data_IF_615874940673
#
_entry.id   IF_615874940673
#
_cell.length_a   1.000
_cell.length_b   1.000
_cell.length_c   1.000
_cell.angle_alpha   90.00
_cell.angle_beta   90.00
_cell.angle_gamma   90.00
#
_symmetry.space_group_name_H-M   'P 1'
#
loop_
_entity.id
_entity.type
_entity.pdbx_description
1 polymer ?
#
# COMPACT_ATOMS: atom_id res chain seq x y z
N UNK A 1 17.62 3.26 29.28
CA UNK A 1 16.61 2.42 28.24
C UNK A 1 17.34 2.28 26.99
N UNK A 2 17.70 1.30 26.75
CA UNK A 2 18.46 0.96 25.07
C UNK A 2 17.85 0.80 23.88
N UNK A 3 18.46 2.45 23.53
CA UNK A 3 17.05 2.35 21.83
C UNK A 3 17.12 0.62 21.28
N UNK A 4 16.32 1.08 21.12
CA UNK A 4 15.61 -0.27 19.76
C UNK A 4 16.66 -0.20 18.90
N UNK A 5 16.51 -1.44 18.34
CA UNK A 5 17.44 -2.00 16.80
C UNK A 5 16.63 -0.93 15.45
N UNK A 6 17.38 -0.99 15.00
CA UNK A 6 16.94 -0.20 13.40
C UNK A 6 16.88 -1.60 12.63
N UNK A 7 15.37 -1.34 12.36
CA UNK A 7 15.11 -2.48 10.98
C UNK A 7 14.39 -1.74 9.74
N UNK A 8 14.79 -0.71 9.47
CA UNK A 8 14.43 0.22 8.43
C UNK A 8 13.82 -0.79 7.30
N UNK A 9 14.47 -1.88 6.41
CA UNK A 9 13.54 -2.13 5.19
C UNK A 9 12.43 -3.33 5.97
N UNK A 10 12.89 -3.57 6.97
CA UNK A 10 11.61 -4.73 7.65
C UNK A 10 10.67 -4.02 8.32
N UNK A 11 10.55 -2.46 8.46
CA UNK A 11 9.40 -1.44 8.64
C UNK A 11 8.83 -0.98 7.45
N UNK A 12 9.55 -0.86 6.31
CA UNK A 12 9.26 -0.60 5.27
C UNK A 12 8.61 -1.28 4.73
N UNK A 13 8.71 -2.78 4.25
CA UNK A 13 8.24 -4.18 3.80
C UNK A 13 6.61 -3.90 5.19
N UNK A 14 6.45 -3.61 6.32
CA UNK A 14 5.50 -3.76 6.81
C UNK A 14 4.25 -3.19 6.31
N UNK A 15 5.35 -1.33 6.45
CA UNK A 15 4.30 -0.43 5.86
C UNK A 15 3.34 -0.50 4.41
N UNK A 16 4.42 -0.72 3.62
CA UNK A 16 3.67 -1.41 2.38
C UNK A 16 2.68 -2.57 2.60
N UNK A 17 2.28 -3.47 3.34
CA UNK A 17 1.81 -4.56 3.44
C UNK A 17 0.31 -4.16 4.32
N UNK A 18 0.95 -3.07 4.91
CA UNK A 18 -0.53 -2.10 5.46
C UNK A 18 -1.14 -1.35 5.00
N UNK A 19 -0.48 -0.63 4.20
CA UNK A 19 -1.14 0.33 2.91
C UNK A 19 -1.72 -0.49 2.24
N UNK A 20 -1.02 -1.48 1.87
CA UNK A 20 -2.14 -2.13 0.89
C UNK A 20 -3.40 -3.18 1.18
N UNK A 21 -3.05 -3.09 2.80
CA UNK A 21 -4.68 -3.89 3.49
C UNK A 21 -5.53 -2.75 3.88
N UNK A 22 -5.28 -1.91 3.68
CA UNK A 22 -5.89 -0.64 3.94
C UNK A 22 -6.64 -0.23 2.52
N UNK A 23 -6.00 -0.01 1.74
CA UNK A 23 -6.72 -0.07 0.33
C UNK A 23 -7.86 -0.33 -0.13
N UNK A 24 -7.58 -1.74 0.07
CA UNK A 24 -8.35 -3.00 -0.45
C UNK A 24 -9.55 -2.95 0.94
N UNK A 25 -9.84 -2.81 2.28
CA UNK A 25 -10.45 -2.33 2.55
C UNK A 25 -11.60 -1.07 2.49
N UNK A 26 -10.95 0.04 2.42
CA UNK A 26 -11.37 0.96 1.70
C UNK A 26 -12.04 0.95 0.84
N UNK A 27 -11.65 0.20 -0.01
CA UNK A 27 -12.50 -0.19 -1.64
C UNK A 27 -13.63 -1.17 -1.56
N UNK A 28 -13.48 -2.47 -0.52
CA UNK A 28 -14.58 -3.24 0.13
C UNK A 28 -15.67 -2.03 0.58
N UNK A 29 -15.45 -1.15 1.85
CA UNK A 29 -16.23 -0.62 2.18
C UNK A 29 -16.98 0.74 1.58
N UNK A 30 -16.45 1.26 0.71
CA UNK A 30 -16.77 1.63 -0.63
C UNK A 30 -18.25 1.23 -1.44
N UNK A 31 -17.76 -0.56 -1.55
CA UNK A 31 -18.26 -0.77 -2.37
C UNK A 31 -19.72 -1.06 -1.26
N UNK A 32 -19.54 -1.42 -0.19
CA UNK A 32 -20.72 -2.25 0.76
C UNK A 32 -21.71 -0.33 0.81
N UNK A 33 -21.06 1.04 0.88
CA UNK A 33 -21.63 2.29 0.91
C UNK A 33 -22.61 2.69 0.61
N UNK A 34 -22.14 2.06 -1.37
CA UNK A 34 -22.62 2.01 -2.38
C UNK A 34 -24.10 1.58 -2.23
N UNK A 35 -23.63 -0.04 -1.76
CA UNK A 35 -24.95 -0.64 -1.59
C UNK A 35 -26.02 0.10 -0.98
N UNK A 36 -25.78 0.26 0.11
CA UNK A 36 -26.77 0.83 1.17
C UNK A 36 -27.06 2.32 0.65
N UNK A 37 -26.80 3.07 -0.43
CA UNK A 37 -27.25 4.04 -1.26
C UNK A 37 -26.63 5.15 -0.05
N UNK A 38 -25.88 5.26 0.49
CA UNK A 38 -24.55 6.52 0.96
C UNK A 38 -23.53 6.11 -0.35
N UNK A 39 -23.86 7.68 -1.40
CA UNK A 39 -22.89 8.02 -2.49
C UNK A 39 -21.29 8.38 -1.48
N UNK A 40 -22.17 9.55 -0.63
CA UNK A 40 -20.93 10.62 -0.33
C UNK A 40 -19.60 9.77 0.37
N UNK A 41 -20.06 8.47 1.40
CA UNK A 41 -18.96 7.63 2.30
C UNK A 41 -18.14 7.05 1.47
N UNK A 42 -19.38 6.62 0.25
CA UNK A 42 -18.82 5.41 -0.81
C UNK A 42 -17.48 6.50 -1.75
N UNK A 43 -17.56 7.46 -1.58
CA UNK A 43 -17.00 8.35 -2.67
C UNK A 43 -15.37 8.88 -1.79
N UNK A 44 -15.49 8.91 -0.67
CA UNK A 44 -14.75 9.09 0.82
C UNK A 44 -13.85 8.22 0.39
N UNK A 45 -14.62 6.71 0.78
CA UNK A 45 -13.54 5.91 0.57
C UNK A 45 -12.72 5.28 -0.23
N UNK A 46 -13.36 5.72 -1.40
CA UNK A 46 -12.71 4.83 -3.02
C UNK A 46 -11.71 6.33 -2.92
N UNK A 47 -11.77 7.83 -2.49
CA UNK A 47 -10.50 9.08 -2.59
C UNK A 47 -9.60 8.17 -1.57
N UNK A 48 -9.76 7.47 -0.23
CA UNK A 48 -8.89 7.16 0.79
C UNK A 48 -8.27 5.90 0.05
N UNK A 49 -8.51 5.02 -0.16
CA UNK A 49 -8.07 3.81 -1.11
C UNK A 49 -7.01 4.49 -1.72
N UNK A 50 -7.32 5.35 -2.92
CA UNK A 50 -6.33 5.69 -4.16
C UNK A 50 -5.13 6.92 -3.38
N UNK A 51 -4.96 7.08 -1.83
CA UNK A 51 -3.94 7.60 -1.63
C UNK A 51 -3.46 6.93 -0.87
N UNK A 52 -3.93 5.52 -0.30
CA UNK A 52 -3.18 4.61 0.31
C UNK A 52 -2.36 3.92 -0.96
N UNK A 53 -2.59 4.12 -1.90
CA UNK A 53 -1.98 3.16 -3.55
C UNK A 53 -0.80 4.27 -3.52
N UNK A 54 -1.09 5.51 -3.50
CA UNK A 54 0.73 6.58 -3.50
C UNK A 54 1.66 6.07 -2.09
N UNK A 55 0.86 6.02 -1.27
CA UNK A 55 1.74 5.88 0.11
C UNK A 55 2.24 4.14 -0.03
N UNK A 56 1.81 3.65 -0.55
CA UNK A 56 2.17 2.18 -0.94
C UNK A 56 3.23 2.33 -2.01
N UNK A 57 3.26 3.58 -2.90
CA UNK A 57 4.23 3.30 -3.95
C UNK A 57 5.74 4.04 -3.38
N UNK A 58 5.09 4.76 -2.71
CA UNK A 58 6.26 5.69 -1.66
C UNK A 58 7.52 4.83 -1.24
N UNK A 59 6.86 3.60 -0.21
CA UNK A 59 7.61 2.78 0.21
C UNK A 59 7.80 1.77 -0.80
N UNK A 60 7.56 1.49 -1.48
CA UNK A 60 8.33 0.42 -3.01
C UNK A 60 9.03 1.41 -3.60
N UNK A 61 9.33 2.78 -3.66
CA UNK A 61 10.45 3.63 -4.45
C UNK A 61 11.87 3.19 -3.31
N UNK A 62 11.47 3.48 -2.02
CA UNK A 62 12.51 3.15 -1.04
C UNK A 62 13.23 1.83 -0.81
N UNK A 63 12.09 0.47 -0.90
CA UNK A 63 12.79 -0.56 -1.31
C UNK A 63 13.04 -0.71 -2.89
N UNK A 64 12.59 -0.32 -3.24
CA UNK A 64 13.04 -0.57 -5.41
C UNK A 64 13.82 0.29 -5.75
N UNK A 65 14.35 0.93 -5.48
CA UNK A 65 14.46 2.29 -6.55
C UNK A 65 14.39 2.07 -8.18
N UNK A 66 13.81 3.21 -8.41
CA UNK A 66 13.44 2.90 -10.06
C UNK A 66 14.95 2.92 -10.87
N UNK A 67 16.37 3.20 -10.63
CA UNK A 67 17.21 3.07 -11.22
C UNK A 67 17.91 1.67 -11.26
N UNK A 68 17.36 0.78 -10.45
CA UNK A 68 18.00 -0.64 -9.89
C UNK A 68 16.78 -1.09 -10.47
N UNK A 69 15.52 -0.78 -10.48
CA UNK A 69 14.99 -1.93 -11.30
C UNK A 69 14.36 -1.64 -12.81
N UNK A 70 14.88 -2.95 -13.32
CA UNK A 70 15.23 -3.15 -14.64
C UNK A 70 13.38 -4.45 -14.81
N UNK A 71 12.73 -4.38 -15.77
CA UNK A 71 11.24 -5.41 -15.90
C UNK A 71 11.77 -6.70 -15.86
N UNK A 72 12.71 -7.52 -16.20
CA UNK A 72 13.10 -8.66 -15.63
C UNK A 72 13.63 -8.88 -14.01
N UNK A 73 13.95 -7.85 -13.20
CA UNK A 73 14.56 -7.89 -11.81
C UNK A 73 12.47 -7.49 -11.30
N UNK A 74 12.04 -7.08 -11.79
CA UNK A 74 10.74 -6.66 -11.46
C UNK A 74 9.85 -8.01 -11.74
N UNK A 75 10.13 -8.79 -12.10
CA UNK A 75 9.60 -10.18 -12.73
C UNK A 75 9.55 -11.14 -11.48
N UNK A 76 11.29 -10.90 -11.25
CA UNK A 76 11.83 -11.98 -10.56
C UNK A 76 11.05 -11.56 -8.94
N UNK A 77 11.19 -10.30 -8.95
CA UNK A 77 11.00 -9.95 -7.01
C UNK A 77 9.22 -10.55 -7.16
N UNK A 78 8.24 -9.73 -7.86
CA UNK A 78 6.70 -10.35 -8.21
C UNK A 78 6.90 -11.79 -8.15
N UNK A 79 7.49 -12.50 -8.70
CA UNK A 79 7.20 -14.25 -8.08
C UNK A 79 8.02 -14.27 -7.03
N UNK A 80 9.00 -13.98 -6.21
CA UNK A 80 10.08 -14.64 -5.57
C UNK A 80 8.46 -14.21 -4.01
N UNK A 81 7.34 -13.60 -4.10
CA UNK A 81 6.70 -13.15 -3.54
C UNK A 81 6.75 -12.33 -2.17
#
# INVERSE_FOLDING_TARGET
MARPEIKTIQNLESAFAGESMAHIKYRYFAKLARAAGDIETAEIFEATADQEVMHAFGHLDLLHPANTITPARALEIAIEG
#
